data_IF_269619018764
#
_entry.id   IF_269619018764
#
_cell.length_a   1.000
_cell.length_b   1.000
_cell.length_c   1.000
_cell.angle_alpha   90.00
_cell.angle_beta   90.00
_cell.angle_gamma   90.00
#
_symmetry.space_group_name_H-M   'P 1'
#
loop_
_entity.id
_entity.type
_entity.pdbx_description
1 polymer ?
#
# COMPACT_ATOMS: atom_id res chain seq x y z
N UNK A 1 15.86 -26.67 5.46
CA UNK A 1 17.59 -26.82 5.84
C UNK A 1 18.09 -25.58 4.85
N UNK A 2 18.29 -24.66 5.30
CA UNK A 2 19.20 -24.44 6.36
C UNK A 2 19.56 -23.49 7.82
N UNK A 3 20.37 -23.59 8.40
CA UNK A 3 20.28 -23.22 9.88
C UNK A 3 21.04 -22.57 10.26
N UNK A 4 20.43 -20.98 10.89
CA UNK A 4 21.35 -20.93 11.92
C UNK A 4 20.49 -19.32 12.10
N UNK A 5 20.86 -18.79 13.43
CA UNK A 5 21.19 -18.94 15.09
C UNK A 5 20.08 -18.27 16.08
N UNK A 6 19.57 -18.25 16.79
CA UNK A 6 19.46 -17.67 18.15
C UNK A 6 20.24 -16.67 18.38
N UNK A 7 19.80 -15.63 18.72
CA UNK A 7 20.49 -15.22 20.11
C UNK A 7 19.30 -14.14 20.70
N UNK A 8 19.67 -14.75 21.98
CA UNK A 8 18.24 -14.26 22.89
C UNK A 8 19.39 -13.72 24.04
N UNK A 9 18.20 -12.47 24.76
CA UNK A 9 18.97 -11.84 25.76
C UNK A 9 17.39 -11.07 26.15
N UNK A 10 17.20 -11.52 27.20
CA UNK A 10 16.35 -10.60 28.34
C UNK A 10 16.83 -9.33 28.75
N UNK A 11 16.35 -8.51 29.36
CA UNK A 11 15.40 -8.55 30.79
C UNK A 11 14.45 -7.42 30.47
N UNK A 12 13.15 -7.69 31.17
CA UNK A 12 12.62 -7.67 32.40
C UNK A 12 12.74 -5.92 32.49
N UNK A 13 11.64 -4.98 33.02
CA UNK A 13 10.66 -5.43 34.29
C UNK A 13 9.08 -4.28 34.15
N UNK A 14 8.38 -4.84 34.27
CA UNK A 14 6.72 -4.37 34.61
C UNK A 14 7.04 -2.80 36.04
N UNK A 15 5.66 -1.96 35.27
CA UNK A 15 4.68 -1.25 36.12
C UNK A 15 5.14 0.57 36.38
N UNK A 16 3.96 1.16 36.01
CA UNK A 16 2.54 1.30 36.86
C UNK A 16 1.66 2.59 36.59
N UNK A 17 0.67 2.59 36.62
CA UNK A 17 0.03 3.84 36.17
C UNK A 17 0.31 5.19 37.18
N UNK A 18 -0.21 6.34 36.41
CA UNK A 18 -1.24 7.40 37.24
C UNK A 18 -1.02 8.42 37.13
N UNK A 19 -1.26 9.51 37.06
CA UNK A 19 -2.10 11.10 37.29
C UNK A 19 -1.15 12.06 36.77
N UNK A 20 -1.84 12.61 35.99
CA UNK A 20 -1.98 14.27 35.90
C UNK A 20 -0.85 15.45 36.79
N UNK A 21 -1.01 16.58 36.10
CA UNK A 21 -0.63 17.81 36.15
C UNK A 21 -0.55 18.58 35.63
N UNK A 22 -1.51 19.53 35.02
CA UNK A 22 -1.80 20.76 34.53
C UNK A 22 -0.82 21.63 34.74
N UNK A 23 0.09 22.49 33.98
CA UNK A 23 -0.01 24.01 34.52
C UNK A 23 0.57 24.79 32.97
N UNK A 24 -0.49 25.33 32.58
CA UNK A 24 -0.28 26.98 32.00
C UNK A 24 -0.52 28.32 32.75
N UNK A 25 0.79 28.67 33.08
CA UNK A 25 0.90 29.87 33.45
C UNK A 25 -0.07 31.52 31.95
N UNK A 26 -0.81 31.58 32.66
CA UNK A 26 -1.44 32.86 31.68
C UNK A 26 -1.16 33.99 31.06
N UNK A 27 -1.77 35.02 30.65
CA UNK A 27 -1.65 36.38 30.36
C UNK A 27 -3.13 36.96 29.97
N UNK A 28 -3.69 37.95 30.73
CA UNK A 28 -4.09 39.32 30.59
C UNK A 28 -5.44 39.25 29.42
N UNK A 29 -6.56 39.80 30.32
CA UNK A 29 -7.19 41.04 29.90
C UNK A 29 -7.69 41.50 28.64
N UNK A 30 -9.20 41.60 28.33
CA UNK A 30 -10.30 42.52 28.91
C UNK A 30 -11.20 42.55 28.54
N UNK A 31 -12.41 43.19 29.19
CA UNK A 31 -14.04 42.93 29.06
C UNK A 31 -14.27 43.98 27.89
N UNK A 32 -15.37 43.94 27.03
CA UNK A 32 -16.18 44.88 26.58
C UNK A 32 -17.37 44.00 26.59
N UNK A 33 -18.53 44.69 27.44
CA UNK A 33 -19.81 44.58 26.98
C UNK A 33 -20.46 45.06 25.67
N UNK A 34 -21.42 44.02 25.05
CA UNK A 34 -22.86 44.38 24.12
C UNK A 34 -23.42 43.84 24.07
N UNK A 35 -24.95 43.37 24.13
CA UNK A 35 -26.22 43.62 24.10
C UNK A 35 -26.70 42.05 23.02
N UNK A 36 -27.77 41.37 23.99
CA UNK A 36 -28.90 40.42 23.73
C UNK A 36 -29.49 41.09 22.44
N UNK A 37 -29.17 40.47 21.55
CA UNK A 37 -30.17 40.22 20.44
C UNK A 37 -30.71 38.21 20.24
N UNK A 38 -31.83 37.80 20.18
CA UNK A 38 -32.32 36.70 19.58
C UNK A 38 -32.13 36.47 18.28
N UNK A 39 -31.88 35.73 17.57
CA UNK A 39 -31.75 35.09 16.31
C UNK A 39 -32.06 33.71 16.06
N UNK A 40 -32.50 33.10 15.83
CA UNK A 40 -33.15 31.80 15.27
C UNK A 40 -32.17 31.48 13.94
N UNK A 41 -30.99 30.34 14.95
CA UNK A 41 -30.04 29.73 13.41
C UNK A 41 -30.16 28.32 13.77
N UNK A 42 -30.63 27.18 13.15
CA UNK A 42 -31.03 26.00 13.51
C UNK A 42 -28.89 25.58 13.51
N UNK A 43 -28.98 24.83 14.42
CA UNK A 43 -27.85 23.85 14.88
C UNK A 43 -27.45 23.18 13.84
N UNK A 44 -26.72 23.24 12.48
CA UNK A 44 -26.49 22.75 11.46
C UNK A 44 -24.88 21.68 11.92
N UNK A 45 -24.89 20.63 12.86
CA UNK A 45 -23.79 20.05 13.05
C UNK A 45 -24.11 18.56 13.70
N UNK A 46 -25.16 18.34 14.21
CA UNK A 46 -26.11 17.05 14.59
C UNK A 46 -25.73 15.81 14.13
N UNK A 47 -25.88 15.98 12.76
CA UNK A 47 -25.85 14.76 12.00
C UNK A 47 -24.66 13.35 11.76
N UNK A 48 -23.48 13.92 12.85
CA UNK A 48 -22.29 13.32 12.41
C UNK A 48 -21.62 12.61 13.64
N UNK A 49 -22.57 12.43 14.88
CA UNK A 49 -22.14 11.67 16.26
C UNK A 49 -23.25 9.95 16.19
N UNK A 50 -24.20 10.44 15.79
CA UNK A 50 -25.36 8.88 15.93
C UNK A 50 -24.82 7.88 15.50
N UNK A 51 -24.66 7.60 14.14
CA UNK A 51 -23.91 6.60 13.63
C UNK A 51 -23.06 6.16 14.15
N UNK A 52 -21.84 6.71 15.02
CA UNK A 52 -20.79 6.50 15.61
C UNK A 52 -20.73 6.12 17.27
N UNK A 53 -21.45 6.50 17.50
CA UNK A 53 -22.45 5.87 18.91
C UNK A 53 -22.89 4.51 19.06
N UNK A 54 -23.54 4.71 17.70
CA UNK A 54 -24.24 3.05 17.74
C UNK A 54 -23.55 2.10 17.46
N UNK A 55 -22.11 2.10 16.49
CA UNK A 55 -20.93 1.29 16.58
C UNK A 55 -20.45 0.98 17.91
N UNK A 56 -20.11 2.02 18.68
CA UNK A 56 -19.58 1.68 19.92
C UNK A 56 -20.75 0.89 21.20
N UNK A 57 -21.61 0.75 21.16
CA UNK A 57 -22.90 0.47 21.63
C UNK A 57 -22.69 -1.26 21.52
N UNK A 58 -22.94 -1.68 22.77
CA UNK A 58 -23.49 -2.90 23.05
C UNK A 58 -24.42 -3.33 22.01
N UNK A 59 -25.25 -2.72 21.78
CA UNK A 59 -26.35 -3.19 20.72
C UNK A 59 -26.10 -2.74 19.65
N UNK A 60 -25.66 -1.70 19.28
CA UNK A 60 -25.15 -1.47 17.20
C UNK A 60 -24.11 -2.73 17.19
N UNK A 61 -23.25 -2.90 18.25
CA UNK A 61 -22.33 -4.51 17.82
C UNK A 61 -23.26 -5.55 17.43
N UNK A 62 -24.03 -5.96 18.00
CA UNK A 62 -25.20 -6.90 18.47
C UNK A 62 -25.37 -7.17 16.92
N UNK A 63 -25.81 -5.60 16.62
CA UNK A 63 -26.72 -5.22 15.30
C UNK A 63 -25.68 -5.61 13.99
N UNK A 64 -24.67 -4.64 13.98
CA UNK A 64 -23.15 -5.45 13.25
C UNK A 64 -23.38 -6.94 12.90
N UNK A 65 -22.91 -7.34 14.49
CA UNK A 65 -22.66 -9.15 14.12
C UNK A 65 -23.93 -9.72 13.52
N UNK A 66 -25.39 -9.52 13.90
CA UNK A 66 -25.92 -9.75 13.27
C UNK A 66 -26.44 -9.69 11.54
N UNK A 67 -25.89 -8.96 11.29
CA UNK A 67 -25.59 -8.32 9.73
C UNK A 67 -24.86 -9.01 9.22
N UNK A 68 -23.36 -9.34 9.74
CA UNK A 68 -22.26 -9.94 9.08
C UNK A 68 -23.05 -11.40 9.05
N UNK A 69 -22.99 -11.56 10.35
CA UNK A 69 -23.59 -13.12 10.14
C UNK A 69 -24.71 -13.72 8.88
N UNK A 70 -25.45 -12.88 8.53
CA UNK A 70 -26.87 -13.36 7.87
C UNK A 70 -25.91 -12.78 6.38
N UNK A 71 -25.43 -12.11 6.25
CA UNK A 71 -24.64 -11.68 4.82
C UNK A 71 -23.63 -12.70 4.36
N UNK A 72 -22.78 -13.62 5.61
CA UNK A 72 -21.82 -14.52 5.53
C UNK A 72 -22.69 -15.60 5.29
N UNK A 73 -23.79 -15.94 5.95
CA UNK A 73 -24.83 -17.22 5.67
C UNK A 73 -25.40 -17.02 4.58
N UNK A 74 -25.50 -15.80 3.87
CA UNK A 74 -26.03 -15.90 1.80
C UNK A 74 -24.66 -16.22 1.13
N UNK A 75 -23.50 -15.67 1.18
CA UNK A 75 -22.37 -15.33 0.88
C UNK A 75 -22.26 -17.32 0.60
N UNK A 76 -21.94 -17.95 2.14
CA UNK A 76 -21.77 -19.14 2.12
C UNK A 76 -22.52 -19.90 1.31
N UNK A 77 -24.04 -20.05 0.99
CA UNK A 77 -24.77 -20.60 0.24
C UNK A 77 -24.29 -20.57 -1.28
N UNK A 78 -23.56 -19.75 -1.62
CA UNK A 78 -22.74 -19.43 -3.23
C UNK A 78 -21.71 -20.50 -3.26
N UNK A 79 -20.75 -20.33 -1.90
CA UNK A 79 -19.36 -21.37 -1.83
C UNK A 79 -19.50 -22.76 -2.27
N UNK A 80 -18.80 -22.92 -3.35
CA UNK A 80 -19.05 -24.57 -3.46
C UNK A 80 -18.17 -25.65 -2.25
N UNK A 81 -17.57 -25.55 -1.47
CA UNK A 81 -16.92 -26.16 -0.16
C UNK A 81 -17.87 -26.38 0.80
N UNK A 82 -19.38 -25.49 0.71
CA UNK A 82 -20.03 -25.55 1.82
C UNK A 82 -20.75 -27.14 1.75
N UNK A 83 -20.93 -27.48 2.57
CA UNK A 83 -21.60 -28.92 2.48
C UNK A 83 -23.09 -29.29 2.30
N UNK A 84 -23.94 -28.42 2.08
CA UNK A 84 -25.25 -28.14 1.80
C UNK A 84 -25.57 -27.62 0.70
N UNK A 85 -25.26 -27.13 -0.32
CA UNK A 85 -25.28 -26.14 -1.56
C UNK A 85 -25.23 -26.66 -3.08
N UNK A 86 -25.90 -27.23 -3.71
CA UNK A 86 -25.16 -27.60 -5.15
C UNK A 86 -25.04 -25.84 -5.44
N UNK A 87 -23.79 -25.51 -6.08
CA UNK A 87 -24.07 -23.85 -6.31
C UNK A 87 -24.57 -24.13 -7.44
N UNK A 88 -26.11 -23.32 -7.26
CA UNK A 88 -26.54 -22.48 -8.47
C UNK A 88 -25.56 -21.40 -9.46
N UNK A 89 -24.45 -21.45 -9.23
CA UNK A 89 -23.52 -20.52 -9.55
C UNK A 89 -23.12 -20.59 -10.95
N UNK A 90 -23.58 -19.50 -11.80
CA UNK A 90 -23.43 -19.40 -13.09
C UNK A 90 -21.83 -18.72 -13.16
N UNK A 91 -20.96 -19.94 -13.28
CA UNK A 91 -19.74 -19.75 -13.14
C UNK A 91 -19.28 -19.23 -14.74
N UNK A 92 -18.84 -18.35 -14.83
CA UNK A 92 -19.06 -17.46 -16.13
C UNK A 92 -18.44 -18.54 -17.30
N UNK A 93 -18.84 -18.42 -18.29
CA UNK A 93 -18.13 -19.06 -19.18
C UNK A 93 -16.82 -19.22 -19.35
N UNK A 94 -15.74 -19.74 -19.86
CA UNK A 94 -14.56 -19.60 -20.61
C UNK A 94 -15.16 -18.98 -22.00
N UNK A 95 -14.16 -17.69 -21.79
CA UNK A 95 -14.66 -16.62 -22.70
C UNK A 95 -15.22 -15.85 -22.72
N UNK A 96 -15.56 -15.30 -21.45
CA UNK A 96 -16.52 -14.01 -21.63
C UNK A 96 -15.42 -13.29 -20.44
N UNK A 97 -16.11 -11.96 -20.92
CA UNK A 97 -15.03 -10.86 -20.65
C UNK A 97 -14.90 -10.61 -18.50
N UNK A 98 -15.58 -11.45 -17.88
CA UNK A 98 -15.72 -11.29 -17.21
C UNK A 98 -15.18 -13.23 -16.10
N UNK A 99 -14.79 -13.54 -16.80
CA UNK A 99 -13.89 -14.96 -16.87
C UNK A 99 -12.85 -14.12 -16.59
N UNK A 100 -12.41 -15.02 -14.80
CA UNK A 100 -11.13 -15.02 -14.23
C UNK A 100 -10.85 -13.53 -13.51
N UNK A 101 -12.16 -12.85 -13.86
CA UNK A 101 -11.75 -11.21 -13.17
C UNK A 101 -12.50 -11.39 -11.70
N UNK A 102 -12.32 -10.39 -10.80
CA UNK A 102 -13.14 -10.49 -9.71
C UNK A 102 -14.67 -9.81 -9.86
N UNK A 103 -15.65 -10.05 -8.94
CA UNK A 103 -16.54 -9.21 -9.37
C UNK A 103 -16.48 -7.77 -9.24
N UNK A 104 -17.47 -6.66 -10.07
CA UNK A 104 -16.93 -5.73 -10.27
C UNK A 104 -17.15 -4.76 -8.97
N UNK A 105 -16.40 -3.62 -8.72
CA UNK A 105 -17.24 -2.91 -7.78
C UNK A 105 -16.86 -4.15 -5.76
N UNK A 106 -16.34 -5.17 -6.30
CA UNK A 106 -15.61 -5.94 -4.77
C UNK A 106 -14.42 -5.51 -4.24
N UNK A 107 -14.10 -5.91 -2.75
CA UNK A 107 -13.09 -5.56 -2.37
C UNK A 107 -11.60 -6.01 -2.82
N UNK A 108 -12.60 -7.65 -3.31
CA UNK A 108 -10.78 -8.37 -3.96
C UNK A 108 -10.40 -7.33 -5.52
N UNK A 109 -11.41 -6.78 -6.49
CA UNK A 109 -11.72 -5.77 -7.59
C UNK A 109 -10.16 -4.65 -7.20
N UNK A 110 -10.86 -3.89 -6.33
CA UNK A 110 -10.27 -2.31 -5.65
C UNK A 110 -8.61 -3.06 -5.41
N UNK A 111 -8.43 -4.02 -4.03
CA UNK A 111 -6.80 -4.89 -3.81
C UNK A 111 -6.54 -4.59 -4.96
N UNK A 112 -7.02 -5.49 -6.33
CA UNK A 112 -6.09 -5.51 -7.62
C UNK A 112 -5.58 -4.37 -8.00
N UNK A 113 -6.66 -3.35 -8.00
CA UNK A 113 -6.14 -1.95 -8.40
C UNK A 113 -5.05 -1.61 -7.94
N UNK A 114 -5.15 -1.02 -6.30
CA UNK A 114 -4.21 -0.86 -6.00
C UNK A 114 -3.14 -1.45 -5.37
N UNK A 115 -3.02 -2.98 -5.47
CA UNK A 115 -2.00 -3.94 -5.88
C UNK A 115 -0.99 -3.08 -7.23
N UNK A 116 -1.58 -2.87 -8.64
CA UNK A 116 -1.10 -2.10 -9.60
C UNK A 116 -0.54 -1.02 -9.74
N UNK A 117 -1.27 -0.07 -8.72
CA UNK A 117 -0.73 1.14 -8.57
C UNK A 117 0.51 1.05 -8.05
N UNK A 118 0.39 0.43 -6.66
CA UNK A 118 1.77 0.20 -5.81
C UNK A 118 2.85 -0.15 -6.89
N UNK A 119 2.59 -1.26 -7.69
CA UNK A 119 3.89 -1.78 -8.03
C UNK A 119 4.49 -0.83 -9.12
N UNK A 120 3.22 0.02 -9.71
CA UNK A 120 3.94 1.13 -10.68
C UNK A 120 4.65 2.27 -10.01
N UNK A 121 4.34 2.45 -8.92
CA UNK A 121 4.92 3.40 -8.17
C UNK A 121 6.48 2.89 -8.30
N UNK A 122 6.13 1.63 -7.57
CA UNK A 122 7.91 0.85 -7.42
C UNK A 122 8.99 1.10 -8.52
N UNK A 123 8.15 0.99 -9.84
CA UNK A 123 8.87 0.89 -10.86
C UNK A 123 9.44 2.19 -11.05
N UNK A 124 8.61 2.89 -11.13
CA UNK A 124 9.20 4.95 -11.18
C UNK A 124 10.44 5.10 -10.33
N UNK A 125 9.90 4.82 -8.51
CA UNK A 125 10.99 5.20 -7.74
C UNK A 125 11.95 4.18 -8.50
N UNK A 126 12.05 3.02 -8.99
CA UNK A 126 13.42 2.18 -9.53
C UNK A 126 14.20 3.16 -10.76
N UNK A 127 13.48 4.06 -12.00
CA UNK A 127 13.89 4.48 -12.62
C UNK A 127 14.29 5.81 -12.22
N UNK A 128 14.03 6.85 -11.28
CA UNK A 128 14.53 7.62 -10.48
C UNK A 128 15.89 7.29 -9.95
N UNK A 129 15.76 6.29 -9.10
CA UNK A 129 17.60 5.80 -8.60
C UNK A 129 18.02 5.56 -9.79
N UNK A 130 17.68 5.13 -10.64
CA UNK A 130 18.97 4.59 -11.92
C UNK A 130 19.07 5.96 -12.29
N UNK A 131 18.18 6.88 -13.33
CA UNK A 131 18.48 8.32 -12.90
C UNK A 131 19.72 9.01 -12.36
N UNK A 132 19.56 8.57 -11.02
CA UNK A 132 20.33 9.74 -9.76
C UNK A 132 21.64 9.04 -9.73
N UNK A 133 21.83 7.86 -9.66
CA UNK A 133 23.29 7.02 -9.35
C UNK A 133 23.76 6.20 -10.57
N UNK A 134 22.90 6.78 -11.13
CA UNK A 134 23.60 6.28 -13.05
C UNK A 134 24.63 7.52 -13.54
N UNK A 135 25.42 6.67 -14.57
CA UNK A 135 25.96 7.65 -15.82
C UNK A 135 25.52 7.35 -16.85
N UNK A 136 25.65 8.65 -17.31
CA UNK A 136 25.05 9.22 -18.77
C UNK A 136 25.91 7.96 -19.73
N UNK A 137 25.82 7.12 -20.41
CA UNK A 137 25.98 6.51 -21.93
C UNK A 137 26.66 8.02 -22.26
N UNK A 138 27.52 8.11 -22.73
CA UNK A 138 28.09 8.36 -24.30
C UNK A 138 27.62 8.25 -25.52
N UNK A 139 26.57 8.36 -26.48
CA UNK A 139 25.70 7.86 -27.45
C UNK A 139 26.17 9.20 -28.63
N UNK A 140 27.85 9.38 -28.75
CA UNK A 140 28.09 9.66 -29.73
C UNK A 140 27.22 9.63 -31.18
N UNK A 141 26.29 9.96 -31.19
CA UNK A 141 25.44 9.97 -32.68
C UNK A 141 24.48 11.48 -33.01
N UNK A 142 25.01 12.66 -33.60
CA UNK A 142 24.31 13.09 -34.36
C UNK A 142 22.75 13.19 -34.36
N UNK A 143 22.03 13.70 -34.30
CA UNK A 143 20.80 13.72 -33.40
C UNK A 143 19.68 13.94 -32.66
N UNK A 144 19.53 15.49 -32.63
CA UNK A 144 18.44 15.84 -31.13
C UNK A 144 17.63 15.15 -30.87
N UNK A 145 17.70 14.52 -29.92
CA UNK A 145 16.43 14.09 -28.84
C UNK A 145 17.29 14.01 -27.95
N UNK A 146 16.39 14.73 -26.64
CA UNK A 146 16.58 14.65 -25.46
C UNK A 146 16.65 13.00 -24.36
N UNK A 147 17.19 12.31 -25.21
CA UNK A 147 17.22 10.82 -24.53
C UNK A 147 18.28 10.33 -24.36
N UNK A 148 19.09 10.93 -23.28
CA UNK A 148 20.25 10.45 -22.31
C UNK A 148 19.94 9.15 -21.67
N UNK A 149 20.86 8.42 -22.21
CA UNK A 149 20.58 6.56 -22.35
C UNK A 149 21.43 6.93 -20.49
N UNK A 150 20.78 6.19 -19.31
CA UNK A 150 21.79 6.06 -18.36
C UNK A 150 22.17 4.72 -18.13
N UNK A 151 23.96 4.24 -17.40
CA UNK A 151 23.17 3.22 -17.23
C UNK A 151 24.26 2.98 -15.62
N UNK A 152 24.00 1.89 -14.82
CA UNK A 152 24.84 1.63 -13.98
C UNK A 152 24.47 0.04 -13.38
N UNK A 153 25.72 -0.47 -13.17
CA UNK A 153 25.90 -1.41 -12.19
C UNK A 153 25.37 -1.84 -11.64
N UNK A 154 24.89 -3.54 -11.53
CA UNK A 154 23.63 -4.08 -10.34
C UNK A 154 24.26 -4.05 -8.89
N UNK A 155 25.78 -3.85 -8.67
CA UNK A 155 26.28 -3.68 -7.68
C UNK A 155 25.69 -2.35 -7.05
N UNK A 156 26.28 -1.48 -7.43
CA UNK A 156 26.15 0.07 -7.22
C UNK A 156 24.49 0.04 -6.78
N UNK A 157 23.66 -0.45 -7.61
CA UNK A 157 22.03 -0.45 -7.65
C UNK A 157 22.09 -1.15 -6.36
N UNK A 158 22.17 -2.30 -5.91
CA UNK A 158 21.54 -2.97 -5.28
C UNK A 158 22.10 -2.73 -4.00
N UNK A 159 23.68 -2.10 -3.75
CA UNK A 159 24.03 -1.60 -2.92
C UNK A 159 22.83 -0.39 -2.20
N UNK A 160 22.47 0.35 -2.85
CA UNK A 160 21.80 1.50 -2.94
C UNK A 160 20.10 1.17 -2.34
N UNK A 161 19.61 0.17 -3.14
CA UNK A 161 18.76 -0.51 -2.69
C UNK A 161 18.65 -1.75 -1.41
N UNK A 162 19.28 -1.93 -0.68
CA UNK A 162 19.20 -2.95 0.35
C UNK A 162 19.15 -2.46 1.62
N UNK A 163 19.23 -1.06 1.61
CA UNK A 163 18.51 0.03 2.70
C UNK A 163 17.07 0.08 3.20
N UNK A 164 16.95 0.07 1.71
CA UNK A 164 15.23 0.87 1.26
C UNK A 164 14.47 -0.62 1.33
N UNK A 165 14.52 -1.78 0.19
CA UNK A 165 13.61 -2.71 -0.15
C UNK A 165 14.52 -4.06 -0.86
N UNK A 166 13.93 -5.11 -0.07
CA UNK A 166 14.57 -6.37 -1.12
C UNK A 166 14.00 -6.80 -1.90
N UNK A 167 13.32 -6.18 -2.89
CA UNK A 167 12.51 -6.19 -4.03
C UNK A 167 13.54 -6.19 -5.73
N UNK A 168 14.35 -5.92 -5.36
CA UNK A 168 15.26 -4.99 -6.35
C UNK A 168 14.81 -5.77 -7.59
N UNK A 169 15.33 -7.13 -7.93
CA UNK A 169 15.51 -7.65 -9.03
C UNK A 169 14.18 -8.42 -9.69
N UNK A 170 12.44 -8.11 -9.15
CA UNK A 170 11.30 -8.44 -9.14
C UNK A 170 10.96 -6.61 -9.90
N UNK A 171 11.65 -5.55 -9.21
CA UNK A 171 11.31 -4.62 -9.84
C UNK A 171 11.52 -4.39 -10.78
N UNK A 172 12.98 -4.70 -11.46
CA UNK A 172 14.23 -4.54 -12.35
C UNK A 172 13.44 -5.84 -13.63
N UNK A 173 12.55 -6.63 -13.77
CA UNK A 173 12.07 -7.94 -14.41
C UNK A 173 10.54 -6.98 -14.82
N UNK A 174 10.39 -6.03 -13.60
CA UNK A 174 8.33 -5.37 -13.96
C UNK A 174 9.00 -4.49 -15.12
N UNK A 175 9.58 -3.61 -14.70
CA UNK A 175 10.41 -2.35 -15.42
C UNK A 175 10.72 -2.84 -17.12
N UNK A 176 11.30 -3.77 -16.71
CA UNK A 176 12.05 -4.45 -18.20
C UNK A 176 10.18 -5.17 -19.56
N UNK A 177 9.57 -5.54 -18.34
CA UNK A 177 8.55 -5.97 -19.28
C UNK A 177 7.44 -4.75 -19.92
N UNK A 178 7.87 -3.18 -19.00
CA UNK A 178 7.25 -2.04 -19.65
C UNK A 178 8.29 -1.66 -20.38
N UNK A 179 9.60 -1.97 -21.13
CA UNK A 179 10.52 -1.49 -21.71
C UNK A 179 10.94 -0.21 -21.17
N UNK A 180 11.08 -0.19 -19.96
CA UNK A 180 11.89 0.85 -19.42
C UNK A 180 13.25 0.54 -19.26
N UNK A 181 13.69 -0.91 -18.80
CA UNK A 181 15.24 -0.98 -18.29
C UNK A 181 15.22 -2.39 -19.01
N UNK A 182 16.71 -2.37 -19.73
CA UNK A 182 17.46 -3.18 -19.86
C UNK A 182 18.71 -3.95 -19.37
N UNK A 183 18.83 -5.24 -19.48
CA UNK A 183 19.82 -6.00 -18.68
C UNK A 183 20.08 -7.34 -19.27
N UNK A 184 21.18 -8.22 -19.46
CA UNK A 184 21.42 -9.08 -19.29
C UNK A 184 20.81 -10.25 -18.33
N UNK A 185 20.21 -11.44 -18.86
CA UNK A 185 20.04 -12.19 -17.97
C UNK A 185 18.35 -12.50 -17.11
N UNK A 186 17.82 -13.07 -16.33
CA UNK A 186 17.02 -13.16 -15.52
C UNK A 186 16.78 -13.25 -13.93
N UNK A 187 18.01 -13.55 -13.68
CA UNK A 187 18.71 -13.49 -11.95
C UNK A 187 20.00 -12.96 -12.13
N UNK A 188 20.18 -12.11 -11.13
CA UNK A 188 21.41 -10.75 -11.10
C UNK A 188 21.27 -11.53 -9.57
N UNK A 189 22.69 -12.09 -9.21
CA UNK A 189 23.10 -12.48 -8.13
C UNK A 189 24.37 -11.67 -7.52
N UNK A 190 24.24 -11.28 -6.42
CA UNK A 190 25.24 -11.05 -5.39
C UNK A 190 26.66 -11.59 -5.65
N UNK A 191 27.84 -11.25 -6.10
CA UNK A 191 29.02 -11.80 -5.76
C UNK A 191 29.31 -12.53 -7.27
N UNK A 192 28.06 -12.31 -7.64
CA UNK A 192 28.39 -13.23 -9.49
C UNK A 192 27.86 -12.04 -10.50
N UNK A 193 27.05 -11.69 -10.58
CA UNK A 193 26.58 -10.42 -11.06
C UNK A 193 26.76 -9.18 -11.20
N UNK A 194 27.50 -8.86 -10.09
CA UNK A 194 28.00 -7.60 -9.93
C UNK A 194 28.33 -6.33 -10.60
N UNK A 195 29.03 -6.84 -11.96
CA UNK A 195 29.22 -6.07 -12.94
C UNK A 195 28.12 -6.18 -14.17
N UNK A 196 26.86 -6.38 -13.71
CA UNK A 196 25.93 -6.51 -14.68
C UNK A 196 25.35 -5.23 -15.21
N UNK A 197 25.29 -4.76 -16.24
CA UNK A 197 24.82 -3.23 -16.74
C UNK A 197 23.68 -3.53 -16.93
N UNK A 198 23.14 -2.25 -15.91
CA UNK A 198 21.45 -1.66 -16.29
C UNK A 198 21.33 -0.78 -17.03
N UNK A 199 20.37 -0.92 -17.89
CA UNK A 199 20.30 0.31 -19.11
C UNK A 199 18.95 1.20 -18.74
N UNK A 200 18.81 1.86 -18.38
CA UNK A 200 17.89 3.12 -18.24
C UNK A 200 17.60 3.05 -19.77
N UNK A 201 16.01 2.85 -20.26
CA UNK A 201 15.65 3.18 -22.04
C UNK A 201 15.21 4.82 -21.77
N UNK A 202 15.03 5.37 -22.57
CA UNK A 202 14.42 6.71 -22.57
C UNK A 202 12.77 6.56 -23.19
#
# INVERSE_FOLDING_TARGET
MFIRAVFASGEKSIGTLASVSETVMGTSSQSTTIIETEDDVPNSNQFCDEAAMCILSVKGLKENWQKWSDEHREYQKLNPFSHGTRPSVVAPQRGQDDYGKPLQGSMTEQRGKDAHTNISREVEELCEVIRNIGEPGDKDGDGGGDGKVVTVEFRKLFEHYVTISNKLVGVLLRARKQRLVDFEGEMLWQGKDDHAVITLLP
#
